data_IF_363622064171
#
_entry.id   IF_363622064171
#
_cell.length_a   1.000
_cell.length_b   1.000
_cell.length_c   1.000
_cell.angle_alpha   90.00
_cell.angle_beta   90.00
_cell.angle_gamma   90.00
#
_symmetry.space_group_name_H-M   'P 1'
#
loop_
_entity.id
_entity.type
_entity.pdbx_description
1 polymer ?
#
# COMPACT_ATOMS: atom_id res chain seq x y z
N UNK A 1 2.88 -3.31 23.65
CA UNK A 1 4.14 -3.06 25.17
C UNK A 1 5.14 -2.71 24.67
N UNK A 2 5.86 -2.15 25.43
CA UNK A 2 7.36 -1.46 25.22
C UNK A 2 8.25 -2.49 25.09
N UNK A 3 8.90 -2.43 23.92
CA UNK A 3 9.73 -3.79 24.29
C UNK A 3 11.20 -3.47 25.29
N UNK A 4 11.61 -2.07 25.64
CA UNK A 4 12.38 -1.84 26.96
C UNK A 4 11.48 -1.87 28.36
N UNK A 5 10.56 -1.99 28.30
CA UNK A 5 9.79 -2.27 29.73
C UNK A 5 8.67 -3.08 29.28
N UNK A 6 8.63 -4.37 29.24
CA UNK A 6 7.42 -5.06 29.11
C UNK A 6 6.44 -5.15 30.14
N UNK A 7 5.49 -5.15 29.64
CA UNK A 7 3.94 -4.61 30.55
C UNK A 7 3.69 -3.54 30.61
N UNK A 8 4.25 -2.33 30.40
CA UNK A 8 4.27 -1.06 30.19
C UNK A 8 3.55 -0.49 28.35
N UNK A 9 2.49 0.48 28.00
CA UNK A 9 2.40 0.66 26.65
C UNK A 9 3.44 1.21 26.36
N UNK A 10 3.59 1.35 25.22
CA UNK A 10 5.07 2.14 24.44
C UNK A 10 4.17 3.75 24.71
N UNK A 11 5.65 4.81 25.30
CA UNK A 11 5.05 6.13 25.16
C UNK A 11 5.76 7.07 24.19
N UNK A 12 5.26 7.58 23.70
CA UNK A 12 5.45 9.02 23.06
C UNK A 12 4.74 9.26 21.48
N UNK A 13 5.29 10.11 20.73
CA UNK A 13 4.50 9.93 19.29
C UNK A 13 5.05 8.81 18.15
N UNK A 14 4.19 9.18 16.92
CA UNK A 14 3.89 8.49 16.29
C UNK A 14 5.20 9.12 15.34
N UNK A 15 6.24 7.56 14.94
CA UNK A 15 7.39 8.55 13.79
C UNK A 15 6.99 7.60 12.11
N UNK A 16 7.07 7.87 11.71
CA UNK A 16 6.85 7.01 10.33
C UNK A 16 8.30 7.62 9.94
N UNK A 17 8.95 6.02 9.07
CA UNK A 17 10.34 6.13 8.53
C UNK A 17 10.32 5.39 7.59
N UNK A 18 11.00 6.05 6.57
CA UNK A 18 11.27 5.22 5.01
C UNK A 18 12.08 4.19 5.50
N UNK A 19 12.40 2.89 5.12
CA UNK A 19 12.73 2.06 4.95
C UNK A 19 13.54 1.93 3.53
N UNK A 20 12.78 1.70 2.71
CA UNK A 20 13.05 1.78 1.22
C UNK A 20 12.13 2.44 0.24
N UNK A 21 12.77 2.27 -0.78
CA UNK A 21 12.46 3.08 -2.25
C UNK A 21 12.63 2.82 -3.32
N UNK A 22 12.10 2.33 -3.91
CA UNK A 22 12.39 1.44 -5.33
C UNK A 22 11.17 2.46 -6.57
N UNK A 23 12.33 2.77 -7.53
CA UNK A 23 11.58 3.48 -8.56
C UNK A 23 11.78 3.45 -10.20
N UNK A 24 11.01 3.08 -11.20
CA UNK A 24 11.30 2.43 -12.02
C UNK A 24 10.95 3.85 -13.33
N UNK A 25 11.77 4.33 -14.02
CA UNK A 25 11.71 5.27 -14.74
C UNK A 25 11.04 4.57 -16.38
N UNK A 26 10.05 4.93 -16.85
CA UNK A 26 9.27 4.69 -18.38
C UNK A 26 9.61 5.94 -18.98
N UNK A 27 9.92 7.18 -18.88
CA UNK A 27 10.02 8.44 -19.95
C UNK A 27 10.66 9.41 -19.19
N UNK A 28 11.73 10.06 -20.14
CA UNK A 28 12.38 11.15 -19.81
C UNK A 28 11.49 12.43 -19.30
N UNK A 29 11.85 13.27 -18.48
CA UNK A 29 11.16 14.58 -17.95
C UNK A 29 12.23 15.72 -18.16
N UNK A 30 11.73 16.00 -19.03
CA UNK A 30 12.94 17.35 -19.35
C UNK A 30 13.14 18.08 -17.96
N UNK A 31 14.33 18.90 -18.29
CA UNK A 31 13.98 20.15 -16.80
C UNK A 31 13.04 21.30 -17.14
N UNK A 32 12.95 21.36 -15.88
CA UNK A 32 11.82 22.50 -15.55
C UNK A 32 10.41 21.64 -16.11
N UNK A 33 10.36 20.81 -16.46
CA UNK A 33 9.14 20.44 -16.97
C UNK A 33 8.06 19.37 -15.86
N UNK A 34 6.79 19.92 -15.82
CA UNK A 34 5.95 19.62 -15.07
C UNK A 34 5.52 18.17 -14.79
N UNK A 35 4.78 17.84 -13.99
CA UNK A 35 4.17 16.31 -13.18
C UNK A 35 3.26 16.39 -12.42
N UNK A 36 2.42 15.17 -12.28
CA UNK A 36 1.77 15.51 -11.08
C UNK A 36 2.09 13.90 -10.49
N UNK A 37 1.77 14.04 -9.24
CA UNK A 37 2.03 12.44 -8.11
C UNK A 37 0.85 12.37 -8.12
N UNK A 38 0.76 10.65 -7.85
CA UNK A 38 -0.87 10.11 -7.69
C UNK A 38 -0.05 8.76 -6.62
N UNK A 39 -0.24 9.28 -5.56
CA UNK A 39 -0.14 8.23 -4.20
C UNK A 39 -1.33 8.13 -3.73
N UNK A 40 -0.83 6.20 -3.97
CA UNK A 40 -2.06 5.43 -2.65
C UNK A 40 -1.29 4.56 -2.32
N UNK A 41 -1.87 3.88 -1.06
CA UNK A 41 -1.98 3.09 -0.48
C UNK A 41 -1.57 1.89 -1.53
N UNK A 42 -0.60 1.02 -1.59
CA UNK A 42 -0.47 -0.12 -2.59
C UNK A 42 -0.84 -1.23 -1.38
N UNK A 43 -0.52 -1.58 -0.41
CA UNK A 43 -0.69 -2.55 0.33
C UNK A 43 0.04 -2.53 2.00
N UNK A 44 -0.05 -3.44 2.76
CA UNK A 44 0.53 -3.46 4.03
C UNK A 44 0.69 -4.67 4.63
N UNK A 45 1.73 -5.55 5.49
CA UNK A 45 1.93 -6.79 6.12
C UNK A 45 2.04 -6.59 7.66
N UNK A 46 2.68 -7.28 8.00
CA UNK A 46 2.85 -7.08 9.63
C UNK A 46 4.04 -5.91 10.23
N UNK A 47 4.42 -5.18 9.62
CA UNK A 47 5.57 -4.37 9.34
C UNK A 47 5.51 -2.79 8.95
N UNK A 48 5.22 -3.28 7.48
CA UNK A 48 5.46 -2.01 6.29
C UNK A 48 4.26 -1.71 6.08
N UNK A 49 4.09 -0.96 5.75
CA UNK A 49 3.44 0.01 4.90
C UNK A 49 4.15 -0.15 3.55
N UNK A 50 3.40 -0.06 2.47
CA UNK A 50 3.72 -0.01 1.16
C UNK A 50 2.97 0.91 0.53
N UNK A 51 3.19 2.32 -0.10
CA UNK A 51 2.72 3.27 -0.78
C UNK A 51 3.07 3.02 -2.35
N UNK A 52 1.97 3.10 -3.31
CA UNK A 52 2.57 3.19 -4.66
C UNK A 52 2.29 4.54 -5.06
N UNK A 53 3.23 5.38 -6.11
CA UNK A 53 3.41 6.59 -6.29
C UNK A 53 3.56 6.49 -7.75
N UNK A 54 2.65 7.28 -8.37
CA UNK A 54 2.63 7.52 -10.31
C UNK A 54 3.25 8.92 -10.10
N UNK A 55 4.39 9.16 -11.16
CA UNK A 55 4.15 10.39 -11.74
C UNK A 55 3.80 10.32 -12.85
N UNK A 56 3.21 11.23 -13.55
CA UNK A 56 2.29 11.40 -14.61
C UNK A 56 2.33 12.69 -14.93
N UNK A 57 2.40 12.85 -16.69
CA UNK A 57 2.03 14.25 -16.86
C UNK A 57 1.39 14.66 -16.75
N UNK A 58 1.30 16.20 -16.41
CA UNK A 58 0.53 17.17 -15.62
C UNK A 58 -0.65 17.65 -17.04
N UNK A 59 -1.95 17.76 -16.72
CA UNK A 59 -2.66 17.62 -17.62
C UNK A 59 -2.85 16.83 -18.74
N UNK A 60 -2.79 15.21 -18.32
CA UNK A 60 -3.54 14.34 -19.41
C UNK A 60 -4.84 13.79 -19.08
N UNK A 61 -5.56 13.86 -20.06
CA UNK A 61 -7.13 13.88 -20.20
C UNK A 61 -7.71 12.59 -19.60
N UNK A 62 -8.48 12.54 -19.07
CA UNK A 62 -9.34 11.69 -18.22
C UNK A 62 -8.60 11.34 -17.02
N UNK A 63 -7.92 11.84 -16.17
CA UNK A 63 -7.14 11.61 -14.88
C UNK A 63 -8.14 11.96 -13.70
N UNK A 64 -9.20 11.32 -13.15
CA UNK A 64 -9.85 11.55 -12.02
C UNK A 64 -8.73 12.11 -11.11
N UNK A 65 -9.89 13.77 -10.96
CA UNK A 65 -9.24 15.10 -10.29
C UNK A 65 -9.58 14.41 -8.50
N UNK A 66 -8.35 14.58 -7.74
CA UNK A 66 -8.81 13.99 -5.99
C UNK A 66 -9.61 15.51 -5.62
N UNK A 67 -10.43 14.66 -4.96
CA UNK A 67 -11.26 15.24 -4.75
C UNK A 67 -12.78 15.99 -4.90
N UNK A 68 -12.80 15.89 -6.23
CA UNK A 68 -14.02 15.60 -7.11
C UNK A 68 -14.74 14.71 -6.67
N UNK A 69 -15.91 14.95 -5.71
CA UNK A 69 -16.79 14.19 -5.01
C UNK A 69 -18.04 14.79 -6.67
N UNK A 70 -18.28 13.81 -6.94
CA UNK A 70 -18.81 13.06 -8.57
C UNK A 70 -20.65 14.33 -8.55
N UNK A 71 -20.33 15.50 -7.91
CA UNK A 71 -21.17 16.79 -7.57
C UNK A 71 -20.89 17.79 -8.95
N UNK A 72 -20.19 16.98 -10.14
CA UNK A 72 -20.05 17.94 -11.07
C UNK A 72 -20.40 17.39 -12.27
N UNK A 73 -22.09 17.31 -12.43
CA UNK A 73 -22.75 17.58 -13.69
C UNK A 73 -22.80 16.11 -14.21
N UNK A 74 -23.69 15.07 -13.93
CA UNK A 74 -24.08 13.60 -14.99
C UNK A 74 -23.73 13.91 -16.33
N UNK A 75 -23.04 13.25 -16.59
CA UNK A 75 -22.11 12.83 -18.26
C UNK A 75 -21.44 11.84 -18.14
N UNK A 76 -21.62 10.87 -17.64
CA UNK A 76 -21.62 9.59 -18.54
C UNK A 76 -19.86 9.24 -18.70
N UNK A 77 -19.11 9.37 -17.73
CA UNK A 77 -17.96 8.78 -17.81
C UNK A 77 -17.89 7.31 -16.90
N UNK A 78 -18.13 6.58 -17.98
CA UNK A 78 -17.11 5.29 -18.12
C UNK A 78 -15.79 5.76 -17.56
N UNK A 79 -15.30 5.41 -16.59
CA UNK A 79 -14.08 5.36 -16.13
C UNK A 79 -13.17 4.82 -17.04
N UNK A 80 -12.58 5.69 -18.28
CA UNK A 80 -11.80 5.22 -19.46
C UNK A 80 -10.45 5.56 -18.83
N UNK A 81 -9.64 4.65 -18.53
CA UNK A 81 -8.83 4.52 -18.39
C UNK A 81 -8.07 4.97 -19.46
N UNK A 82 -7.20 5.97 -19.60
CA UNK A 82 -6.58 6.40 -21.37
C UNK A 82 -5.83 5.08 -21.76
N UNK A 83 -6.35 4.53 -22.86
CA UNK A 83 -6.04 2.95 -23.11
C UNK A 83 -4.66 2.71 -23.31
N UNK A 84 -4.00 3.81 -23.46
CA UNK A 84 -1.93 3.86 -23.48
C UNK A 84 -1.52 4.41 -22.22
N UNK A 85 -1.38 3.81 -21.20
CA UNK A 85 -0.84 3.98 -19.72
C UNK A 85 0.58 4.45 -19.88
N UNK A 86 0.85 4.30 -20.75
CA UNK A 86 2.94 4.08 -21.33
C UNK A 86 2.85 5.80 -21.49
N UNK A 87 2.00 6.55 -22.20
CA UNK A 87 1.84 7.67 -22.83
C UNK A 87 1.87 8.90 -21.88
N UNK A 88 0.97 8.44 -20.43
CA UNK A 88 1.17 9.43 -18.89
C UNK A 88 1.96 9.11 -18.40
N UNK A 89 2.48 7.84 -17.68
CA UNK A 89 3.04 7.57 -16.66
C UNK A 89 4.37 7.88 -16.91
N UNK A 90 5.40 8.83 -16.00
CA UNK A 90 6.74 8.79 -16.52
C UNK A 90 7.45 7.90 -15.79
N UNK A 91 6.97 7.60 -14.28
CA UNK A 91 7.83 7.42 -13.63
C UNK A 91 6.29 6.37 -12.58
N UNK A 92 7.25 5.03 -12.11
CA UNK A 92 6.56 4.35 -10.83
C UNK A 92 7.40 3.78 -9.87
N UNK A 93 7.01 4.42 -8.64
CA UNK A 93 7.58 4.18 -6.91
C UNK A 93 7.29 3.53 -6.54
N UNK A 94 7.66 2.40 -5.65
CA UNK A 94 6.93 1.96 -4.48
C UNK A 94 7.85 2.70 -3.24
N UNK A 95 6.60 2.48 -2.16
CA UNK A 95 8.03 3.05 -0.67
C UNK A 95 7.72 2.10 0.12
N UNK A 96 8.59 2.05 1.21
CA UNK A 96 8.28 1.07 1.99
C UNK A 96 8.25 2.02 3.35
N UNK A 97 7.53 1.92 4.32
CA UNK A 97 7.19 2.76 5.17
C UNK A 97 6.91 1.92 6.71
N UNK A 98 7.68 2.22 8.16
CA UNK A 98 7.48 1.61 9.08
C UNK A 98 6.78 2.86 9.87
N UNK A 99 5.71 2.54 10.95
CA UNK A 99 5.75 3.06 11.77
C UNK A 99 6.05 2.97 13.56
N UNK A 100 6.78 3.69 13.93
CA UNK A 100 7.37 2.99 15.54
C UNK A 100 7.04 4.56 16.43
N UNK A 101 6.62 3.93 17.88
CA UNK A 101 6.67 4.98 18.70
C UNK A 101 8.31 3.95 20.00
N UNK A 102 8.80 5.23 20.02
CA UNK A 102 10.42 5.00 20.74
C UNK A 102 10.95 3.89 19.71
N UNK A 103 11.54 2.58 20.51
CA UNK A 103 11.82 1.57 19.86
C UNK A 103 10.41 0.40 18.91
N UNK A 104 9.29 0.64 19.73
CA UNK A 104 8.18 -0.43 19.01
C UNK A 104 8.29 -0.61 17.70
N UNK A 105 7.82 -1.39 16.72
CA UNK A 105 7.24 -0.90 15.48
C UNK A 105 5.58 -1.66 15.82
N UNK A 106 5.22 -0.23 14.95
CA UNK A 106 3.45 -0.70 15.60
C UNK A 106 3.01 -0.88 14.08
N UNK A 107 2.03 -2.19 14.21
CA UNK A 107 1.36 -3.11 12.57
C UNK A 107 0.79 -1.30 11.72
N UNK A 108 0.81 -1.83 10.69
CA UNK A 108 0.34 -0.97 9.59
C UNK A 108 -1.43 -0.94 10.48
N UNK A 109 -2.03 -1.87 9.96
CA UNK A 109 -3.61 -1.49 10.40
C UNK A 109 -3.59 -0.86 11.61
N UNK A 110 -3.02 -0.90 12.53
CA UNK A 110 -3.64 -0.45 13.91
C UNK A 110 -3.41 0.96 13.77
N UNK A 111 -2.80 1.84 12.96
CA UNK A 111 -2.56 3.22 12.58
C UNK A 111 -3.73 3.51 11.66
N UNK A 112 -4.16 2.74 10.64
CA UNK A 112 -4.56 3.00 9.42
C UNK A 112 -6.30 2.69 10.06
N UNK A 113 -6.74 1.73 11.16
CA UNK A 113 -7.83 1.64 11.84
C UNK A 113 -7.99 2.70 13.02
N UNK A 114 -6.81 3.05 13.60
CA UNK A 114 -6.94 4.60 14.42
C UNK A 114 -7.22 6.02 13.52
N UNK A 115 -6.72 5.76 12.55
CA UNK A 115 -7.07 7.15 11.71
C UNK A 115 -8.69 6.93 10.56
N UNK A 116 -9.73 5.69 10.89
CA UNK A 116 -10.49 5.56 10.05
C UNK A 116 -10.44 5.64 9.30
N UNK A 117 -9.53 4.90 8.31
CA UNK A 117 -9.11 4.60 6.82
C UNK A 117 -9.44 3.31 6.42
N UNK A 118 -9.95 2.49 7.69
CA UNK A 118 -9.96 0.79 7.56
C UNK A 118 -12.03 0.65 7.84
N UNK A 119 -12.24 -0.11 7.24
CA UNK A 119 -13.50 -0.28 7.42
C UNK A 119 -13.52 -1.27 9.05
N UNK A 120 -14.92 -1.77 9.74
CA UNK A 120 -14.96 -2.66 10.54
C UNK A 120 -14.65 -3.79 9.88
N UNK A 121 -13.56 -4.80 10.71
CA UNK A 121 -13.90 -6.08 10.22
C UNK A 121 -13.81 -6.92 11.52
N UNK A 122 -14.77 -8.32 11.19
CA UNK A 122 -14.72 -9.28 12.13
C UNK A 122 -13.42 -9.77 12.15
N UNK A 123 -13.08 -9.78 13.42
CA UNK A 123 -12.16 -10.17 13.98
C UNK A 123 -11.34 -9.40 14.20
N UNK A 124 -10.38 -7.94 13.66
CA UNK A 124 -10.01 -7.11 13.42
C UNK A 124 -9.08 -7.23 12.40
N UNK A 125 -7.96 -5.84 12.25
CA UNK A 125 -7.01 -6.03 11.02
C UNK A 125 -5.94 -6.60 11.33
N UNK A 126 -5.49 -6.80 12.89
CA UNK A 126 -4.32 -6.76 13.24
C UNK A 126 -3.72 -8.55 13.70
N UNK A 127 -4.94 -8.76 13.70
CA UNK A 127 -5.10 -10.67 13.87
C UNK A 127 -4.72 -11.30 12.35
N UNK A 128 -3.65 -11.64 12.29
CA UNK A 128 -2.96 -12.66 11.41
C UNK A 128 -4.14 -13.58 10.56
N UNK A 129 -4.47 -13.04 10.02
CA UNK A 129 -5.41 -14.06 9.23
C UNK A 129 -5.16 -14.72 8.16
N UNK A 130 -4.02 -15.28 7.80
CA UNK A 130 -3.85 -16.75 7.35
C UNK A 130 -4.47 -17.84 7.82
N UNK A 131 -5.27 -17.63 8.97
CA UNK A 131 -6.34 -19.27 8.87
C UNK A 131 -7.67 -19.25 8.20
N UNK A 132 -7.66 -19.83 6.82
CA UNK A 132 -8.51 -20.34 5.82
C UNK A 132 -9.99 -20.29 6.95
N UNK A 133 -9.88 -21.00 7.91
CA UNK A 133 -10.99 -21.52 8.77
C UNK A 133 -12.16 -20.32 8.96
N UNK A 134 -11.67 -18.97 9.18
CA UNK A 134 -12.39 -17.98 9.56
C UNK A 134 -12.80 -17.33 8.46
N UNK A 135 -12.65 -17.60 7.33
CA UNK A 135 -13.28 -17.40 6.05
C UNK A 135 -14.31 -18.12 5.57
N UNK A 136 -14.59 -19.50 6.29
CA UNK A 136 -15.86 -20.59 5.82
C UNK A 136 -16.67 -20.51 7.55
N UNK A 137 -17.16 -19.05 8.08
CA UNK A 137 -17.70 -19.18 9.23
C UNK A 137 -18.60 -18.09 8.83
N UNK A 138 -19.98 -19.01 8.03
CA UNK A 138 -20.68 -19.06 7.50
C UNK A 138 -21.96 -18.16 8.71
N UNK A 139 -22.16 -16.57 8.39
CA UNK A 139 -22.88 -15.94 9.43
C UNK A 139 -23.90 -16.87 10.05
N UNK A 140 -23.95 -16.98 11.14
CA UNK A 140 -25.32 -17.33 11.70
C UNK A 140 -26.55 -16.17 11.61
N UNK A 141 -27.27 -16.75 10.94
CA UNK A 141 -28.21 -16.61 10.29
C UNK A 141 -29.12 -15.51 11.45
N UNK A 142 -29.21 -14.20 11.59
CA UNK A 142 -30.29 -13.24 12.46
C UNK A 142 -30.07 -12.47 11.41
N UNK A 143 -30.97 -11.94 10.80
CA UNK A 143 -31.70 -10.78 10.96
C UNK A 143 -31.20 -9.13 10.23
N UNK A 144 -30.64 -8.85 9.09
CA UNK A 144 -30.79 -7.51 8.64
C UNK A 144 -30.94 -8.01 7.05
N UNK A 145 -31.79 -6.76 6.65
CA UNK A 145 -32.75 -6.96 5.57
C UNK A 145 -31.64 -6.85 3.83
N UNK A 146 -32.79 -7.58 3.09
CA UNK A 146 -31.94 -7.87 1.94
C UNK A 146 -31.84 -6.82 0.98
N UNK A 147 -30.55 -5.80 1.28
CA UNK A 147 -30.55 -4.72 0.35
C UNK A 147 -29.68 -5.14 -0.61
N UNK A 148 -29.59 -5.21 -1.91
CA UNK A 148 -29.79 -5.68 -3.28
C UNK A 148 -28.30 -5.97 -3.27
N UNK A 149 -28.10 -6.57 -4.51
CA UNK A 149 -26.25 -6.93 -4.24
C UNK A 149 -25.45 -5.69 -5.15
N UNK A 150 -25.78 -4.87 -5.37
CA UNK A 150 -25.37 -3.60 -6.26
C UNK A 150 -24.90 -2.70 -5.41
N UNK A 151 -25.59 -2.51 -4.48
CA UNK A 151 -25.55 -1.11 -3.46
C UNK A 151 -24.34 -1.52 -2.26
N UNK A 152 -24.02 -2.94 -1.98
CA UNK A 152 -23.17 -3.53 -1.15
C UNK A 152 -21.68 -3.45 -2.10
N UNK A 153 -21.74 -3.50 -3.33
CA UNK A 153 -20.79 -3.22 -4.32
C UNK A 153 -19.91 -1.94 -4.11
N UNK A 154 -20.94 -0.73 -3.93
CA UNK A 154 -20.61 0.47 -4.11
C UNK A 154 -19.59 1.11 -2.64
N UNK A 155 -19.94 0.11 -1.58
CA UNK A 155 -19.77 0.62 -0.36
C UNK A 155 -18.15 -0.45 -0.49
N UNK A 156 -17.22 0.57 0.66
CA UNK A 156 -16.49 0.27 0.33
C UNK A 156 -15.64 -0.81 1.92
N UNK A 157 -16.18 -2.54 1.57
CA UNK A 157 -16.37 -3.11 2.87
C UNK A 157 -14.31 -4.03 2.97
N UNK A 158 -14.47 -3.90 4.18
CA UNK A 158 -13.91 -4.94 4.75
C UNK A 158 -13.12 -5.80 3.91
N UNK A 159 -14.03 -6.37 2.88
CA UNK A 159 -13.65 -7.97 2.23
C UNK A 159 -12.78 -7.73 0.60
N UNK A 160 -13.44 -6.24 0.21
CA UNK A 160 -12.78 -5.27 -0.27
C UNK A 160 -11.54 -4.84 -0.46
N UNK A 161 -11.60 -4.26 0.69
CA UNK A 161 -10.51 -3.61 1.45
C UNK A 161 -9.47 -4.46 1.91
N UNK A 162 -9.30 -6.19 2.19
CA UNK A 162 -8.59 -7.06 1.99
C UNK A 162 -8.05 -7.50 0.68
N UNK A 163 -9.09 -7.74 -0.28
CA UNK A 163 -8.81 -8.39 -1.36
C UNK A 163 -7.62 -7.20 -2.30
N UNK A 164 -7.85 -6.17 -2.09
CA UNK A 164 -6.79 -5.37 -2.60
C UNK A 164 -5.30 -4.78 -1.78
N UNK A 165 -5.51 -5.22 -0.67
CA UNK A 165 -4.59 -5.43 0.58
C UNK A 165 -3.86 -6.76 -0.45
N UNK A 166 -4.48 -7.82 -0.38
CA UNK A 166 -3.71 -9.24 -0.90
C UNK A 166 -3.10 -9.01 -2.35
N UNK A 167 -3.74 -8.01 -3.27
CA UNK A 167 -3.28 -7.84 -4.85
C UNK A 167 -2.37 -7.41 -4.49
N UNK A 168 -2.08 -5.94 -3.78
CA UNK A 168 -0.68 -4.62 -3.65
C UNK A 168 0.07 -5.61 -3.12
N UNK A 169 -0.01 -6.57 -2.03
CA UNK A 169 1.30 -7.46 -1.20
C UNK A 169 2.08 -8.36 -2.81
N UNK A 170 1.19 -8.53 -3.65
CA UNK A 170 2.04 -9.41 -4.55
C UNK A 170 3.10 -8.85 -5.17
N UNK A 171 2.96 -7.18 -5.35
CA UNK A 171 4.17 -6.68 -5.89
C UNK A 171 5.12 -6.03 -4.73
N UNK A 172 4.47 -5.35 -3.61
CA UNK A 172 5.25 -5.53 -2.09
C UNK A 172 6.28 -6.27 -2.15
N UNK A 173 5.77 -7.85 -1.75
CA UNK A 173 6.70 -9.13 -1.92
C UNK A 173 7.76 -8.72 -2.08
N UNK A 174 8.23 -8.81 -3.48
CA UNK A 174 9.13 -8.68 -4.35
C UNK A 174 10.67 -7.28 -4.04
N UNK A 175 10.00 -5.83 -3.33
CA UNK A 175 10.40 -4.73 -2.93
C UNK A 175 11.43 -5.71 -1.69
N UNK A 176 10.31 -6.27 -0.56
CA UNK A 176 10.36 -6.87 0.56
C UNK A 176 12.07 -8.30 0.30
N UNK A 177 11.77 -8.72 -0.67
CA UNK A 177 12.62 -10.11 -0.80
C UNK A 177 14.12 -9.84 -0.95
N UNK A 178 14.21 -8.25 -1.39
CA UNK A 178 15.74 -8.00 -1.12
C UNK A 178 16.10 -7.35 0.24
N UNK A 179 15.66 -7.82 1.16
CA UNK A 179 15.73 -7.91 2.38
C UNK A 179 16.79 -9.75 2.56
N UNK A 180 16.02 -10.29 1.81
CA UNK A 180 16.78 -11.45 2.20
C UNK A 180 17.98 -12.23 1.18
N UNK A 181 18.22 -11.52 0.48
CA UNK A 181 19.46 -11.60 -0.64
C UNK A 181 20.57 -11.11 0.48
N UNK A 182 20.61 -10.14 1.57
CA UNK A 182 21.87 -10.08 2.55
C UNK A 182 22.62 -11.65 2.97
N UNK A 183 21.75 -12.30 2.99
CA UNK A 183 21.78 -13.85 3.32
C UNK A 183 23.11 -14.67 2.38
N UNK A 184 22.49 -13.93 0.93
CA UNK A 184 23.25 -15.37 0.13
C UNK A 184 24.59 -14.18 0.10
N UNK A 185 25.19 -13.13 0.58
CA UNK A 185 26.38 -12.60 0.44
C UNK A 185 27.55 -13.66 0.72
N UNK A 186 28.34 -14.10 0.11
CA UNK A 186 29.35 -15.02 0.43
C UNK A 186 30.85 -14.14 1.05
N UNK A 187 31.08 -13.58 0.24
CA UNK A 187 32.46 -12.33 0.16
C UNK A 187 33.22 -13.32 -0.60
N UNK A 188 33.00 -14.18 -1.40
CA UNK A 188 33.92 -15.24 -1.46
C UNK A 188 34.66 -14.70 -2.92
N UNK A 189 35.75 -15.19 -3.56
CA UNK A 189 36.21 -13.85 -4.77
C UNK A 189 36.02 -14.92 -6.05
N UNK A 190 35.36 -15.63 -5.73
CA UNK A 190 34.80 -17.13 -7.30
C UNK A 190 33.58 -16.00 -7.26
N UNK A 191 32.53 -15.51 -6.49
CA UNK A 191 31.31 -15.24 -6.78
C UNK A 191 31.12 -13.62 -6.81
N UNK A 192 32.21 -12.92 -7.54
CA UNK A 192 31.84 -11.42 -7.64
C UNK A 192 32.29 -11.01 -9.38
N UNK A 193 31.76 -10.24 -10.19
CA UNK A 193 32.16 -10.20 -11.40
C UNK A 193 33.22 -9.15 -11.21
N UNK A 194 33.01 -8.21 -10.51
CA UNK A 194 34.14 -7.17 -9.76
C UNK A 194 34.27 -6.84 -8.45
N UNK A 195 35.46 -6.21 -7.92
CA UNK A 195 35.35 -5.51 -6.88
C UNK A 195 35.10 -4.04 -7.00
N UNK A 196 34.31 -3.23 -7.03
CA UNK A 196 34.38 -1.98 -7.62
C UNK A 196 34.61 -0.95 -5.80
N UNK A 197 35.42 -0.41 -6.00
CA UNK A 197 35.83 0.84 -4.68
C UNK A 197 36.27 1.87 -5.52
N UNK A 198 35.57 3.53 -5.25
CA UNK A 198 36.50 4.47 -5.26
C UNK A 198 37.53 4.56 -4.72
N UNK A 199 38.46 4.72 -5.29
CA UNK A 199 40.17 4.51 -5.09
C UNK A 199 40.34 4.48 -3.70
#
# INVERSE_FOLDING_TARGET
MDPSTPGQPARGGVKIVVGAVQTSFKRELKAYGTYEMWTRVLSWDRKWLYLVTYFVVKGAENLPRPGSDGSGLAGSSTQVFPKKRDNIVLATSITKLVFKIGRLTVHPAVVLDASSLLPPRPGGWTSGGDDPETLLAKPAAQDAERTTDEETEALWDWRRTERERRRGLEHAQHLAALDDLLQTFSGEKEDVLGRFWLG
#
